data_IF_631942909896
#
_entry.id   IF_631942909896
#
_cell.length_a   1.000
_cell.length_b   1.000
_cell.length_c   1.000
_cell.angle_alpha   90.00
_cell.angle_beta   90.00
_cell.angle_gamma   90.00
#
_symmetry.space_group_name_H-M   'P 1'
#
loop_
_entity.id
_entity.type
_entity.pdbx_description
1 polymer ?
#
# COMPACT_ATOMS: atom_id res chain seq x y z
N UNK A 1 4.74 27.70 -0.94
CA UNK A 1 3.83 26.10 -1.21
C UNK A 1 3.79 25.32 -0.06
N UNK A 2 2.90 24.93 0.61
CA UNK A 2 3.28 23.97 1.72
C UNK A 2 2.80 22.68 1.04
N UNK A 3 3.46 21.50 1.33
CA UNK A 3 3.34 20.32 1.37
C UNK A 3 3.20 20.13 2.25
N UNK A 4 2.09 19.05 2.91
CA UNK A 4 1.80 17.90 4.13
C UNK A 4 2.22 17.06 3.90
N UNK A 5 3.01 16.18 4.20
CA UNK A 5 3.92 14.50 4.24
C UNK A 5 2.35 13.77 5.26
N UNK A 6 2.07 12.84 4.36
CA UNK A 6 1.74 12.03 5.51
C UNK A 6 2.77 10.48 5.46
N UNK A 7 3.00 9.57 6.45
CA UNK A 7 4.52 8.91 6.74
C UNK A 7 4.33 8.02 7.82
N UNK A 8 3.45 7.12 7.87
CA UNK A 8 3.15 5.83 8.84
C UNK A 8 4.55 5.71 9.36
N UNK A 9 4.81 6.12 10.82
CA UNK A 9 5.52 6.07 11.86
C UNK A 9 5.56 5.03 12.69
N UNK A 10 5.97 4.48 12.92
CA UNK A 10 5.93 3.43 14.47
C UNK A 10 6.41 4.62 15.51
N UNK A 11 5.39 4.46 16.65
CA UNK A 11 6.04 5.34 17.91
C UNK A 11 7.73 4.68 18.57
N UNK A 12 8.22 3.63 17.34
CA UNK A 12 9.58 3.38 17.44
C UNK A 12 10.54 3.81 16.71
N UNK A 13 10.29 4.19 15.46
CA UNK A 13 11.10 5.48 14.85
C UNK A 13 11.26 6.72 14.76
N UNK A 14 12.18 7.15 15.86
CA UNK A 14 13.32 7.72 16.29
C UNK A 14 13.53 8.82 14.96
N UNK A 15 14.36 7.39 14.55
CA UNK A 15 15.11 7.67 13.15
C UNK A 15 14.97 7.02 12.13
N UNK A 16 15.20 7.57 10.71
CA UNK A 16 15.25 7.66 9.31
C UNK A 16 14.19 6.51 8.80
N UNK A 17 13.48 6.89 8.31
CA UNK A 17 12.88 6.56 6.65
C UNK A 17 13.46 7.75 5.47
N UNK A 18 14.80 7.37 4.72
CA UNK A 18 14.70 7.92 3.95
C UNK A 18 14.42 6.86 2.33
N UNK A 19 14.74 7.62 1.48
CA UNK A 19 14.78 6.74 -0.53
C UNK A 19 13.62 7.10 -1.08
N UNK A 20 12.50 7.44 -0.63
CA UNK A 20 11.64 8.36 -1.80
C UNK A 20 11.22 9.64 -1.65
N UNK A 21 12.00 10.42 -0.60
CA UNK A 21 12.21 11.56 -0.06
C UNK A 21 13.08 12.75 -0.61
N UNK A 22 14.48 12.13 -0.76
CA UNK A 22 15.04 12.81 -1.65
C UNK A 22 15.15 12.96 -3.09
N UNK A 23 15.47 11.92 -3.16
CA UNK A 23 14.66 12.15 -5.01
C UNK A 23 13.56 12.91 -5.04
N UNK A 24 12.82 13.18 -4.74
CA UNK A 24 12.05 14.55 -5.03
C UNK A 24 12.98 16.55 -4.83
N UNK A 25 13.44 15.90 -3.99
CA UNK A 25 14.37 17.34 -3.39
C UNK A 25 15.27 17.19 -4.38
N UNK A 26 15.84 16.51 -4.78
CA UNK A 26 17.21 16.01 -6.00
C UNK A 26 16.61 16.40 -6.96
N UNK A 27 15.44 15.95 -7.42
CA UNK A 27 14.74 16.46 -8.70
C UNK A 27 13.94 17.74 -8.52
N UNK A 28 13.96 18.29 -7.77
CA UNK A 28 13.29 19.83 -7.90
C UNK A 28 14.54 20.56 -7.77
N UNK A 29 16.11 20.35 -6.98
CA UNK A 29 16.85 20.75 -7.39
C UNK A 29 17.86 21.06 -8.40
N UNK A 30 17.61 19.80 -9.30
CA UNK A 30 17.83 18.97 -10.65
C UNK A 30 16.71 19.74 -11.75
N UNK A 31 15.63 19.96 -11.62
CA UNK A 31 14.73 20.13 -12.73
C UNK A 31 14.82 21.81 -13.24
N UNK A 32 15.48 22.45 -12.11
CA UNK A 32 15.29 24.34 -12.60
C UNK A 32 16.74 24.98 -11.43
N UNK A 33 17.37 23.96 -10.62
CA UNK A 33 18.00 25.02 -9.90
C UNK A 33 17.24 26.24 -9.25
N UNK A 34 16.39 27.00 -8.82
CA UNK A 34 15.41 27.83 -8.81
C UNK A 34 14.82 27.88 -7.56
N UNK A 35 14.38 26.80 -6.88
CA UNK A 35 13.22 26.12 -5.90
C UNK A 35 13.87 25.83 -4.76
N UNK A 36 13.91 26.64 -3.52
CA UNK A 36 14.37 26.69 -2.44
C UNK A 36 12.81 25.44 -1.89
N UNK A 37 13.67 24.55 -0.95
CA UNK A 37 12.99 23.77 -0.05
C UNK A 37 13.19 22.91 1.27
N UNK A 38 12.69 23.29 1.93
CA UNK A 38 13.10 23.36 3.56
C UNK A 38 11.91 22.27 4.14
N UNK A 39 12.28 21.12 5.01
CA UNK A 39 12.03 20.43 5.81
C UNK A 39 11.43 20.75 7.54
N UNK A 40 10.53 20.99 7.74
CA UNK A 40 9.99 21.74 9.12
C UNK A 40 10.73 20.27 10.27
N UNK A 41 10.14 19.22 10.29
CA UNK A 41 10.47 18.22 10.96
C UNK A 41 12.51 17.92 11.39
N UNK A 42 12.91 18.60 10.60
CA UNK A 42 14.57 18.59 10.92
C UNK A 42 15.32 20.34 10.68
N UNK A 43 14.39 21.47 10.69
CA UNK A 43 14.74 22.37 10.67
C UNK A 43 15.50 23.01 12.14
N UNK A 44 16.72 23.54 11.36
CA UNK A 44 17.91 24.24 12.46
C UNK A 44 17.07 25.88 12.45
N UNK A 45 17.27 26.38 13.26
CA UNK A 45 16.78 27.87 13.59
C UNK A 45 17.20 28.88 12.71
N UNK A 46 18.40 28.51 11.77
CA UNK A 46 18.05 29.33 10.64
C UNK A 46 17.15 28.67 9.48
N UNK A 47 16.93 27.81 8.69
CA UNK A 47 16.24 27.00 7.94
C UNK A 47 14.83 27.66 8.22
N UNK A 48 14.48 27.97 9.69
CA UNK A 48 12.84 28.56 10.33
C UNK A 48 12.82 29.70 9.72
N UNK A 49 13.94 30.38 10.71
CA UNK A 49 14.70 32.22 9.56
C UNK A 49 14.12 32.23 7.96
N UNK A 50 14.74 31.13 7.44
CA UNK A 50 14.59 31.57 5.82
C UNK A 50 13.11 31.04 5.43
N UNK A 51 12.73 30.33 6.05
CA UNK A 51 10.76 30.04 5.81
C UNK A 51 10.17 31.25 6.01
N UNK A 52 10.52 32.04 7.19
CA UNK A 52 9.72 33.01 7.55
C UNK A 52 10.03 33.83 6.66
N UNK A 53 11.37 34.23 6.22
CA UNK A 53 11.79 35.34 5.60
C UNK A 53 11.32 35.49 4.41
N UNK A 54 10.53 34.11 3.74
CA UNK A 54 10.08 34.24 2.76
C UNK A 54 11.04 33.79 1.34
N UNK A 55 12.35 33.49 1.75
CA UNK A 55 13.52 32.97 0.99
C UNK A 55 13.20 31.63 0.64
N UNK A 56 11.82 30.55 0.36
CA UNK A 56 11.94 29.33 0.37
C UNK A 56 10.54 29.34 -0.68
N UNK A 57 10.72 28.68 -1.27
CA UNK A 57 9.39 28.23 -2.75
C UNK A 57 8.45 27.12 -2.26
N UNK A 58 9.18 26.23 -0.94
CA UNK A 58 8.50 24.90 -0.77
C UNK A 58 8.81 24.70 0.67
N UNK A 59 7.25 24.59 1.36
CA UNK A 59 8.18 24.10 2.90
C UNK A 59 7.29 22.55 3.27
N UNK A 60 7.75 21.47 3.37
CA UNK A 60 7.25 20.60 3.47
C UNK A 60 7.15 19.96 5.44
N UNK A 61 6.31 19.40 5.54
CA UNK A 61 5.93 19.06 7.03
C UNK A 61 5.11 17.93 7.40
N UNK A 62 5.12 17.52 8.48
CA UNK A 62 3.71 16.52 8.94
C UNK A 62 3.08 17.82 9.38
N UNK A 63 1.50 17.01 9.88
CA UNK A 63 0.62 17.59 10.32
C UNK A 63 1.16 18.16 11.58
N UNK A 64 1.80 17.03 12.60
CA UNK A 64 2.29 17.53 13.83
C UNK A 64 3.37 18.92 13.66
N UNK A 65 3.88 18.98 13.19
CA UNK A 65 5.16 19.90 12.92
C UNK A 65 4.08 21.67 12.18
N UNK A 66 3.95 21.45 11.56
CA UNK A 66 2.90 22.72 10.60
C UNK A 66 1.29 22.92 11.47
N UNK A 67 0.52 22.13 12.32
CA UNK A 67 -0.47 22.45 12.32
C UNK A 67 -0.39 22.07 14.42
N UNK A 68 0.52 21.39 14.65
CA UNK A 68 0.57 20.98 15.55
C UNK A 68 1.55 22.44 16.76
N UNK A 69 2.41 22.52 16.46
CA UNK A 69 2.83 23.73 16.96
C UNK A 69 2.40 24.97 17.16
N UNK A 70 1.72 25.56 17.93
CA UNK A 70 1.13 26.96 18.44
C UNK A 70 1.75 28.09 18.21
N UNK A 71 3.06 28.16 18.06
CA UNK A 71 4.05 29.32 18.11
C UNK A 71 4.53 29.16 16.68
N UNK A 72 4.35 28.15 16.12
CA UNK A 72 5.33 28.47 14.27
C UNK A 72 3.74 28.74 13.85
N UNK A 73 2.24 28.27 14.49
CA UNK A 73 1.48 28.62 13.76
C UNK A 73 1.21 30.35 13.12
N UNK A 74 1.60 30.58 14.40
CA UNK A 74 1.10 32.45 14.40
C UNK A 74 2.46 32.46 13.70
N UNK A 75 3.96 32.10 13.82
CA UNK A 75 4.68 32.93 12.89
C UNK A 75 4.52 32.94 11.33
N UNK A 76 4.20 31.60 10.91
CA UNK A 76 3.69 31.46 9.33
C UNK A 76 2.47 32.15 9.36
N UNK A 77 1.57 32.68 10.00
CA UNK A 77 0.44 33.22 9.66
C UNK A 77 0.52 34.85 9.58
N UNK A 78 1.49 35.00 10.24
CA UNK A 78 2.46 36.23 10.82
C UNK A 78 3.12 37.15 9.35
N UNK A 79 3.66 36.10 9.09
CA UNK A 79 5.34 36.20 7.96
C UNK A 79 5.22 35.40 6.64
N UNK A 80 4.15 34.59 6.78
CA UNK A 80 3.73 34.20 5.09
C UNK A 80 2.68 34.25 4.29
N UNK A 81 3.06 34.50 3.16
CA UNK A 81 1.91 34.52 2.20
C UNK A 81 1.88 33.61 1.60
N UNK A 82 1.09 32.28 1.28
CA UNK A 82 1.11 30.72 1.16
C UNK A 82 0.03 31.15 -0.09
N UNK A 83 0.36 30.89 -1.31
CA UNK A 83 -0.34 30.85 -2.83
C UNK A 83 -0.92 29.46 -2.86
N UNK A 84 -0.84 28.07 -2.19
CA UNK A 84 -1.34 26.87 -2.15
C UNK A 84 -0.71 25.90 -1.20
N UNK A 85 -1.07 25.54 -0.87
CA UNK A 85 -1.52 23.81 0.20
C UNK A 85 -1.35 22.69 -0.87
N UNK A 86 -0.91 21.72 -0.60
CA UNK A 86 -0.28 20.82 -1.29
C UNK A 86 -0.39 19.32 0.16
N UNK A 87 -1.47 18.75 -0.24
CA UNK A 87 -1.92 17.43 0.95
C UNK A 87 -1.61 16.10 0.05
N UNK A 88 -0.40 15.86 0.39
CA UNK A 88 -0.27 14.60 -0.51
C UNK A 88 -0.96 13.37 0.44
N UNK A 89 -1.47 12.07 -0.25
CA UNK A 89 -1.82 10.83 0.25
C UNK A 89 -3.08 11.49 1.41
N UNK A 90 -4.23 12.61 0.94
CA UNK A 90 -4.84 12.82 1.89
C UNK A 90 -6.09 11.98 2.61
N UNK A 91 -6.11 11.16 2.07
CA UNK A 91 -7.05 9.40 2.10
C UNK A 91 -6.39 9.27 4.11
N UNK A 92 -5.03 9.36 4.38
CA UNK A 92 -4.60 9.44 5.52
C UNK A 92 -5.25 10.02 6.79
N UNK A 93 -5.97 11.16 6.41
CA UNK A 93 -7.22 12.34 7.06
C UNK A 93 -7.98 11.13 7.80
N UNK A 94 -8.58 10.61 7.15
CA UNK A 94 -9.93 9.99 7.24
C UNK A 94 -9.33 8.45 8.71
N UNK A 95 -8.72 8.03 7.57
CA UNK A 95 -7.53 6.84 8.88
C UNK A 95 -6.71 7.14 9.59
N UNK A 96 -6.24 8.30 9.91
CA UNK A 96 -5.12 8.27 11.00
C UNK A 96 -5.94 9.50 11.78
N UNK A 97 -6.39 10.33 10.92
CA UNK A 97 -6.85 11.84 12.28
C UNK A 97 -7.92 11.76 12.59
N UNK A 98 -8.61 10.86 12.38
CA UNK A 98 -10.23 10.93 12.89
C UNK A 98 -10.31 9.19 14.13
N UNK A 99 -10.95 9.71 15.29
CA UNK A 99 -11.34 8.48 15.79
C UNK A 99 -12.39 7.90 14.97
N UNK A 100 -12.44 6.03 15.21
CA UNK A 100 -13.14 5.45 14.77
C UNK A 100 -13.44 4.23 15.79
N UNK A 101 -14.55 3.82 16.11
CA UNK A 101 -15.39 2.92 16.95
C UNK A 101 -14.53 3.07 18.54
N UNK A 102 -15.11 4.33 19.33
CA UNK A 102 -14.21 4.58 20.56
C UNK A 102 -12.35 4.16 20.66
N UNK A 103 -11.83 4.22 19.39
CA UNK A 103 -10.17 4.43 19.62
C UNK A 103 -10.25 5.82 19.55
N UNK A 104 -9.47 6.16 19.92
CA UNK A 104 -8.52 7.47 19.67
C UNK A 104 -7.74 7.52 18.32
N UNK A 105 -7.96 8.60 18.05
CA UNK A 105 -7.12 8.94 16.41
C UNK A 105 -5.75 8.85 16.38
N UNK A 106 -5.13 7.72 15.96
CA UNK A 106 -3.61 7.71 15.92
C UNK A 106 -2.67 8.68 15.30
N UNK A 107 -3.02 9.86 14.64
CA UNK A 107 -2.43 10.69 14.63
C UNK A 107 -3.26 11.90 14.47
N UNK A 108 -3.49 12.28 15.89
CA UNK A 108 -4.32 13.50 16.03
C UNK A 108 -4.21 14.83 14.87
N UNK A 109 -3.36 15.39 15.03
CA UNK A 109 -3.07 16.24 13.92
C UNK A 109 -3.43 16.25 12.46
N UNK A 110 -3.75 14.95 12.12
CA UNK A 110 -4.19 14.84 10.66
C UNK A 110 -5.68 15.42 10.57
N UNK A 111 -6.54 15.34 11.23
CA UNK A 111 -7.49 15.52 11.55
C UNK A 111 -7.92 17.23 11.62
N UNK A 112 -6.90 17.82 11.91
CA UNK A 112 -6.50 18.84 11.87
C UNK A 112 -5.90 20.19 10.84
N UNK A 113 -5.66 19.26 9.77
CA UNK A 113 -5.23 19.40 8.60
C UNK A 113 -5.68 20.58 7.82
N UNK A 114 -6.94 20.66 8.00
CA UNK A 114 -8.24 21.69 7.24
C UNK A 114 -7.94 23.17 8.11
N UNK A 115 -7.68 23.40 9.35
CA UNK A 115 -6.87 24.44 9.93
C UNK A 115 -6.19 25.51 9.31
N UNK A 116 -5.02 24.77 8.20
CA UNK A 116 -4.46 25.28 7.62
C UNK A 116 -4.84 26.24 6.31
N UNK A 117 -6.48 26.55 6.05
CA UNK A 117 -7.35 27.15 5.49
C UNK A 117 -7.79 28.21 6.05
N UNK A 118 -7.70 28.29 7.57
CA UNK A 118 -7.81 29.59 8.52
C UNK A 118 -6.87 30.03 8.36
N UNK A 119 -6.12 30.03 8.45
CA UNK A 119 -4.34 30.69 8.33
C UNK A 119 -3.65 31.38 6.97
N UNK A 120 -4.59 30.69 6.19
CA UNK A 120 -4.48 30.73 4.65
C UNK A 120 -5.40 31.29 3.89
N UNK A 121 -6.38 31.68 3.62
CA UNK A 121 -7.67 32.29 3.74
C UNK A 121 -7.95 31.96 2.19
N UNK A 122 -6.29 32.77 1.72
CA UNK A 122 -6.20 32.72 0.05
C UNK A 122 -5.58 31.83 -0.46
N UNK A 123 -5.36 30.89 0.41
CA UNK A 123 -4.20 30.05 -0.56
C UNK A 123 -4.99 28.64 -1.66
N UNK A 124 -5.02 28.35 -2.57
CA UNK A 124 -5.64 27.16 -3.07
C UNK A 124 -5.14 25.69 -2.77
N UNK A 125 -6.30 25.12 -1.95
CA UNK A 125 -5.91 23.72 -1.89
C UNK A 125 -5.60 22.63 -2.89
N UNK A 126 -4.61 21.48 -3.07
CA UNK A 126 -4.64 20.58 -3.62
C UNK A 126 -4.50 19.32 -3.33
N UNK A 127 -5.30 18.32 -3.12
CA UNK A 127 -5.53 17.21 -2.05
C UNK A 127 -5.29 16.14 -3.27
N UNK A 128 -3.79 15.38 -2.81
CA UNK A 128 -3.97 14.34 -3.39
C UNK A 128 -3.74 13.03 -2.77
N UNK A 129 -3.96 11.94 -3.56
CA UNK A 129 -4.19 10.50 -2.88
C UNK A 129 -4.21 9.13 -4.24
N UNK A 130 -3.52 8.56 -4.39
CA UNK A 130 -3.57 7.12 -5.57
C UNK A 130 -4.71 6.27 -4.93
N UNK A 131 -5.05 5.95 -3.66
CA UNK A 131 -5.91 4.88 -2.79
C UNK A 131 -7.22 5.71 -2.04
N UNK A 132 -7.75 6.12 -2.86
CA UNK A 132 -8.96 6.87 -2.27
C UNK A 132 -10.16 6.45 -2.07
N UNK A 133 -11.45 5.69 -1.44
CA UNK A 133 -12.88 5.40 -1.77
C UNK A 133 -13.33 6.10 -1.68
N UNK A 134 -14.69 6.04 -2.41
CA UNK A 134 -15.77 7.07 -2.17
C UNK A 134 -16.04 7.29 -0.70
N UNK A 135 -16.14 6.54 0.16
CA UNK A 135 -16.43 7.14 1.33
C UNK A 135 -15.64 8.00 2.27
N UNK A 136 -14.26 7.47 1.83
CA UNK A 136 -12.80 8.38 2.38
C UNK A 136 -12.70 9.75 2.24
N UNK A 137 -13.29 9.73 0.38
CA UNK A 137 -12.97 10.89 -0.03
C UNK A 137 -13.75 12.25 0.35
N UNK A 138 -15.49 11.44 0.78
CA UNK A 138 -16.36 12.21 1.43
C UNK A 138 -15.76 12.77 2.84
N UNK A 139 -15.21 11.68 3.53
CA UNK A 139 -15.17 12.27 4.80
C UNK A 139 -13.68 13.33 4.75
N UNK A 140 -12.80 13.06 3.88
CA UNK A 140 -11.77 14.06 4.00
C UNK A 140 -12.45 15.15 3.20
N UNK A 141 -13.57 15.83 2.59
CA UNK A 141 -13.98 16.74 1.99
C UNK A 141 -14.57 17.55 3.06
N UNK A 142 -14.80 17.07 3.89
CA UNK A 142 -15.45 17.59 5.35
C UNK A 142 -14.53 18.09 6.17
N UNK A 143 -13.30 17.17 6.43
CA UNK A 143 -12.45 17.77 6.98
C UNK A 143 -11.82 18.47 6.48
N UNK A 144 -11.38 18.89 5.60
CA UNK A 144 -10.67 19.99 4.47
C UNK A 144 -11.46 21.45 4.62
N UNK A 145 -12.87 21.25 4.59
CA UNK A 145 -13.57 21.93 4.80
C UNK A 145 -13.82 22.42 3.09
N UNK A 146 -13.13 21.37 2.14
CA UNK A 146 -13.10 21.62 1.05
C UNK A 146 -14.69 21.99 0.08
N UNK A 147 -15.15 23.08 -0.19
CA UNK A 147 -16.49 23.83 -1.02
C UNK A 147 -17.17 22.46 -1.75
N UNK A 148 -18.52 22.48 -1.93
CA UNK A 148 -19.24 21.55 -3.10
C UNK A 148 -18.28 22.09 -4.22
N UNK A 149 -18.39 23.22 -4.81
CA UNK A 149 -17.09 23.43 -5.72
C UNK A 149 -16.47 22.98 -6.34
N UNK A 150 -15.18 22.25 -5.27
CA UNK A 150 -14.19 21.86 -5.89
C UNK A 150 -14.18 21.48 -6.79
N UNK A 151 -13.15 21.60 -7.50
CA UNK A 151 -13.05 20.49 -8.72
C UNK A 151 -12.79 18.94 -8.39
N UNK A 152 -13.28 18.29 -8.88
CA UNK A 152 -12.37 16.60 -8.38
C UNK A 152 -12.14 15.96 -9.99
N UNK A 153 -11.18 15.03 -9.82
CA UNK A 153 -10.90 14.63 -10.52
C UNK A 153 -10.48 13.01 -9.73
N UNK A 154 -11.24 12.42 -10.57
CA UNK A 154 -11.46 10.70 -10.48
C UNK A 154 -10.91 9.95 -11.29
N UNK A 155 -9.97 8.81 -11.07
CA UNK A 155 -9.06 8.56 -12.38
C UNK A 155 -9.16 7.02 -11.53
N UNK A 156 -9.80 6.08 -12.57
CA UNK A 156 -10.09 4.35 -11.68
C UNK A 156 -8.68 4.24 -11.74
N UNK A 157 -8.68 3.16 -10.65
CA UNK A 157 -7.58 2.42 -9.71
C UNK A 157 -7.67 1.11 -10.86
N UNK A 158 -7.96 1.08 -11.44
CA UNK A 158 -8.20 -0.18 -12.41
C UNK A 158 -6.98 -0.47 -13.11
N UNK A 159 -6.21 -1.42 -12.91
CA UNK A 159 -5.09 -2.80 -13.38
C UNK A 159 -5.46 -3.58 -14.06
N UNK A 160 -6.09 -3.71 -15.74
CA UNK A 160 -6.82 -4.83 -16.02
C UNK A 160 -5.54 -5.65 -16.65
N UNK A 161 -4.34 -5.58 -16.83
CA UNK A 161 -3.20 -6.18 -16.63
C UNK A 161 -2.58 -7.29 -15.34
N UNK A 162 -3.48 -7.07 -14.61
CA UNK A 162 -2.99 -7.89 -12.86
C UNK A 162 -4.21 -9.10 -12.91
N UNK A 163 -4.21 -9.83 -13.45
CA UNK A 163 -5.18 -10.95 -12.90
C UNK A 163 -4.98 -10.94 -11.11
N UNK A 164 -6.22 -10.95 -10.90
CA UNK A 164 -6.71 -11.48 -9.39
C UNK A 164 -6.80 -12.72 -8.83
N UNK A 165 -6.52 -13.24 -8.02
CA UNK A 165 -6.80 -14.34 -7.83
C UNK A 165 -6.92 -15.03 -5.94
N UNK A 166 -8.37 -15.16 -5.74
CA UNK A 166 -8.43 -15.66 -4.19
C UNK A 166 -8.10 -17.09 -3.42
N UNK A 167 -7.06 -17.69 -2.73
CA UNK A 167 -7.05 -18.82 -2.21
C UNK A 167 -7.40 -19.17 -0.63
N UNK A 168 -7.85 -20.17 -0.74
CA UNK A 168 -8.38 -20.23 0.99
C UNK A 168 -6.93 -20.83 1.35
N UNK A 169 -6.16 -20.81 2.71
CA UNK A 169 -4.70 -21.88 2.23
C UNK A 169 -5.01 -22.11 4.12
N UNK A 170 -4.00 -23.33 4.44
CA UNK A 170 -3.63 -23.96 5.67
C UNK A 170 -3.46 -22.69 6.70
N UNK A 171 -3.30 -22.49 7.87
CA UNK A 171 -2.72 -21.74 8.89
C UNK A 171 -1.42 -22.10 9.15
N UNK A 172 -1.16 -23.12 8.39
CA UNK A 172 0.54 -23.64 8.60
C UNK A 172 1.17 -22.59 7.34
N UNK A 173 2.19 -22.11 8.19
CA UNK A 173 3.19 -21.20 6.45
C UNK A 173 3.45 -22.30 5.86
N UNK A 174 4.08 -23.30 6.41
CA UNK A 174 4.95 -24.49 5.16
C UNK A 174 4.06 -24.51 4.66
N UNK A 175 2.79 -25.27 4.67
CA UNK A 175 1.73 -26.32 4.09
C UNK A 175 1.43 -24.92 3.28
N UNK A 176 1.22 -23.74 3.52
CA UNK A 176 0.39 -22.61 2.42
C UNK A 176 1.51 -22.55 1.09
N UNK A 177 2.98 -22.43 1.95
CA UNK A 177 4.12 -21.97 0.60
C UNK A 177 4.88 -23.15 0.39
N UNK A 178 4.41 -24.62 0.68
CA UNK A 178 5.56 -25.81 0.35
C UNK A 178 5.29 -25.44 -1.64
N UNK A 179 4.30 -25.45 -2.17
CA UNK A 179 4.21 -25.04 -3.85
C UNK A 179 5.14 -24.29 -4.93
N UNK A 180 6.18 -23.41 -3.83
CA UNK A 180 7.35 -22.60 -4.30
C UNK A 180 8.33 -23.09 -3.91
N UNK A 181 8.33 -24.40 -3.67
CA UNK A 181 10.05 -25.00 -3.26
C UNK A 181 10.68 -25.86 -4.79
N UNK A 182 9.40 -26.39 -5.36
CA UNK A 182 9.96 -27.29 -6.17
C UNK A 182 10.47 -26.56 -7.59
N UNK A 183 9.55 -25.28 -7.76
CA UNK A 183 9.57 -24.96 -9.29
C UNK A 183 10.73 -23.35 -8.68
N UNK A 184 11.19 -23.02 -7.58
CA UNK A 184 12.10 -21.86 -7.08
C UNK A 184 12.89 -23.21 -7.49
N UNK A 185 13.75 -24.35 -6.67
CA UNK A 185 14.93 -25.07 -6.74
C UNK A 185 15.21 -25.34 -8.08
N UNK A 186 13.86 -25.72 -9.02
CA UNK A 186 14.17 -25.46 -10.65
C UNK A 186 14.68 -24.52 -11.64
N UNK A 187 14.41 -23.48 -11.32
CA UNK A 187 14.23 -22.20 -11.65
C UNK A 187 15.31 -21.06 -11.09
N UNK A 188 15.18 -20.91 -9.92
CA UNK A 188 16.74 -20.42 -9.59
C UNK A 188 16.46 -18.95 -9.77
N UNK A 189 18.06 -19.21 -10.34
CA UNK A 189 18.39 -17.24 -11.05
C UNK A 189 16.94 -17.23 -12.19
N UNK A 190 16.37 -18.35 -12.63
CA UNK A 190 15.05 -17.95 -13.72
C UNK A 190 13.84 -17.90 -12.72
N UNK A 191 13.59 -18.27 -11.74
CA UNK A 191 12.02 -18.26 -11.08
C UNK A 191 11.37 -16.43 -11.56
N UNK A 192 10.11 -16.43 -11.72
CA UNK A 192 9.72 -15.64 -11.91
C UNK A 192 10.00 -14.10 -10.61
N UNK A 193 10.65 -13.05 -10.88
CA UNK A 193 10.14 -11.88 -9.73
C UNK A 193 8.68 -12.01 -9.34
N UNK A 194 8.69 -12.02 -7.85
CA UNK A 194 7.53 -11.95 -6.46
C UNK A 194 7.76 -11.36 -5.69
N UNK A 195 6.87 -10.54 -5.11
CA UNK A 195 6.82 -9.82 -4.23
C UNK A 195 5.66 -10.36 -3.46
N UNK A 196 6.51 -11.15 -2.38
CA UNK A 196 5.34 -11.69 -0.92
C UNK A 196 5.01 -10.71 -0.12
N UNK A 197 3.65 -10.48 0.71
CA UNK A 197 3.23 -9.29 1.92
C UNK A 197 2.64 -10.47 2.58
N UNK A 198 3.35 -9.75 4.06
CA UNK A 198 2.67 -10.43 5.14
C UNK A 198 2.38 -9.59 5.63
N UNK A 199 1.41 -9.48 6.35
CA UNK A 199 0.04 -8.97 7.47
C UNK A 199 1.34 -8.54 8.92
N UNK A 200 2.56 -9.62 9.42
CA UNK A 200 3.58 -9.29 10.10
C UNK A 200 4.55 -9.44 9.96
N UNK A 201 5.44 -9.07 10.61
CA UNK A 201 7.02 -9.39 10.49
C UNK A 201 6.87 -10.73 11.07
N UNK A 202 6.64 -11.40 11.97
CA UNK A 202 6.20 -12.62 12.63
C UNK A 202 6.48 -13.51 11.19
N UNK A 203 5.51 -13.29 10.49
CA UNK A 203 5.50 -13.73 9.64
C UNK A 203 5.67 -13.73 7.90
N UNK A 204 6.16 -12.68 7.66
CA UNK A 204 7.13 -12.09 6.92
C UNK A 204 8.13 -13.27 7.13
N UNK A 205 9.21 -13.08 8.42
CA UNK A 205 10.08 -13.83 9.37
C UNK A 205 9.98 -15.19 8.65
N UNK A 206 8.93 -15.72 8.73
CA UNK A 206 8.41 -17.82 8.65
C UNK A 206 8.74 -17.42 7.62
N UNK A 207 7.97 -17.33 6.69
CA UNK A 207 7.94 -17.38 5.03
C UNK A 207 9.57 -17.36 4.24
N UNK A 208 10.29 -16.33 4.93
CA UNK A 208 11.69 -16.06 4.68
C UNK A 208 12.20 -17.35 4.93
N UNK A 209 12.33 -17.18 6.29
CA UNK A 209 13.01 -19.03 6.84
C UNK A 209 12.67 -19.80 6.19
N UNK A 210 11.74 -20.17 6.39
CA UNK A 210 10.98 -21.30 5.57
C UNK A 210 11.69 -21.57 3.81
N UNK A 211 11.43 -20.55 3.07
CA UNK A 211 12.36 -20.68 2.36
C UNK A 211 13.53 -20.96 1.81
N UNK A 212 14.52 -20.24 2.85
CA UNK A 212 15.76 -19.93 2.67
C UNK A 212 16.04 -21.85 2.98
N UNK A 213 15.47 -22.12 4.07
CA UNK A 213 15.76 -23.71 4.87
C UNK A 213 15.70 -24.61 3.80
N UNK A 214 14.72 -24.14 3.16
CA UNK A 214 13.91 -25.43 1.82
C UNK A 214 15.15 -25.92 0.57
N UNK A 215 15.25 -24.01 0.57
CA UNK A 215 16.12 -24.09 -0.97
C UNK A 215 17.41 -23.26 -0.77
N UNK A 216 18.51 -24.10 -0.33
CA UNK A 216 19.75 -23.01 0.23
C UNK A 216 20.45 -22.71 -0.80
N UNK A 217 20.39 -23.14 -1.95
CA UNK A 217 20.95 -23.11 -3.12
C UNK A 217 20.36 -21.59 -3.90
N UNK A 218 19.37 -21.63 -3.38
CA UNK A 218 18.65 -20.06 -3.75
C UNK A 218 18.91 -18.40 -2.60
N UNK A 219 18.73 -19.29 -1.86
CA UNK A 219 19.15 -17.98 -0.83
C UNK A 219 19.07 -16.67 -1.25
N UNK A 220 20.64 -16.37 -1.96
CA UNK A 220 21.11 -15.03 -3.07
C UNK A 220 20.12 -14.63 -3.77
N UNK A 221 18.94 -15.51 -4.43
CA UNK A 221 17.99 -14.70 -5.08
C UNK A 221 16.09 -14.51 -3.98
N UNK A 222 16.65 -14.50 -3.02
CA UNK A 222 15.33 -14.46 -1.84
C UNK A 222 16.16 -13.46 -0.83
N UNK A 223 15.03 -12.09 -0.43
CA UNK A 223 15.25 -11.10 0.09
C UNK A 223 13.98 -10.86 1.80
N UNK A 224 14.62 -10.66 2.95
CA UNK A 224 13.22 -9.74 3.47
C UNK A 224 13.48 -8.40 4.02
N UNK A 225 12.32 -7.75 4.02
CA UNK A 225 12.18 -6.28 4.18
C UNK A 225 11.16 -6.04 4.99
N UNK A 226 11.42 -5.17 6.44
CA UNK A 226 10.34 -5.08 7.59
C UNK A 226 10.75 -3.84 7.70
N UNK A 227 9.99 -3.33 8.63
CA UNK A 227 10.21 -1.52 9.11
C UNK A 227 11.55 -1.75 10.58
N UNK A 228 12.41 -2.96 10.90
CA UNK A 228 13.38 -3.41 11.45
C UNK A 228 14.42 -4.29 10.45
N UNK A 229 13.88 -3.69 9.22
CA UNK A 229 15.51 -4.31 8.69
C UNK A 229 16.39 -3.17 8.57
N UNK A 230 17.70 -3.26 8.98
CA UNK A 230 19.02 -2.57 8.81
C UNK A 230 18.62 -1.54 7.56
N UNK A 231 19.15 -0.40 7.73
CA UNK A 231 19.11 0.92 6.76
C UNK A 231 20.21 0.46 5.36
N UNK A 232 21.09 0.17 5.51
CA UNK A 232 22.50 -0.52 4.75
C UNK A 232 21.41 -1.74 3.74
N UNK A 233 20.56 -2.27 4.33
CA UNK A 233 19.58 -3.56 3.43
C UNK A 233 18.60 -2.89 3.16
N UNK A 234 17.87 -1.63 3.59
CA UNK A 234 16.81 -1.44 2.97
C UNK A 234 17.42 -1.09 1.63
N UNK A 235 18.34 0.02 1.60
CA UNK A 235 18.67 0.70 0.58
C UNK A 235 18.97 -0.38 -0.63
N UNK A 236 20.13 -1.28 -0.10
CA UNK A 236 20.58 -2.63 -1.43
C UNK A 236 19.07 -3.06 -1.86
N UNK A 237 18.14 -3.77 -0.92
CA UNK A 237 16.91 -4.55 -1.69
C UNK A 237 16.24 -3.27 -2.20
N UNK A 238 15.82 -2.03 -2.32
CA UNK A 238 15.57 -0.80 -3.10
C UNK A 238 15.79 -0.88 -4.23
N UNK A 239 17.25 -0.62 -4.48
CA UNK A 239 18.20 -0.57 -5.72
C UNK A 239 18.15 -2.13 -6.71
N UNK A 240 18.21 -2.89 -6.17
CA UNK A 240 17.53 -4.61 -6.44
C UNK A 240 16.27 -4.40 -7.36
N UNK A 241 15.60 -4.08 -6.71
CA UNK A 241 14.07 -3.77 -7.25
C UNK A 241 13.79 -2.61 -8.31
N UNK A 242 14.65 -1.58 -8.67
CA UNK A 242 14.44 -0.71 -9.71
C UNK A 242 15.12 -1.24 -10.73
N UNK A 243 16.26 -2.37 -10.47
CA UNK A 243 17.25 -2.61 -11.69
C UNK A 243 16.81 -4.07 -12.68
N UNK A 244 16.34 -4.03 -13.66
CA UNK A 244 15.57 -5.27 -14.49
C UNK A 244 16.41 -6.83 -14.81
N UNK A 245 17.68 -6.37 -14.49
CA UNK A 245 18.72 -7.67 -14.66
C UNK A 245 18.62 -8.11 -12.89
N UNK A 246 18.49 -7.31 -12.18
CA UNK A 246 18.49 -8.00 -10.76
C UNK A 246 18.40 -9.50 -10.15
N UNK A 247 19.18 -9.92 -9.59
CA UNK A 247 18.92 -11.08 -9.20
C UNK A 247 18.22 -11.58 -8.28
N UNK A 248 17.34 -10.57 -7.35
CA UNK A 248 16.66 -10.68 -6.40
C UNK A 248 14.98 -11.32 -6.99
N UNK A 249 14.72 -12.71 -6.69
CA UNK A 249 13.81 -13.28 -7.50
C UNK A 249 12.38 -13.05 -6.61
N UNK A 250 12.63 -13.31 -5.09
CA UNK A 250 11.24 -13.32 -4.29
C UNK A 250 11.93 -12.31 -3.20
N UNK A 251 11.41 -11.11 -2.89
CA UNK A 251 10.87 -10.29 -1.66
C UNK A 251 9.58 -10.72 -0.96
N UNK A 252 10.24 -11.02 0.25
CA UNK A 252 9.35 -11.30 1.21
C UNK A 252 9.34 -9.73 2.11
N UNK A 253 7.86 -9.44 2.17
CA UNK A 253 7.70 -8.61 2.96
C UNK A 253 6.45 -7.66 3.78
N UNK A 254 6.76 -6.89 4.26
CA UNK A 254 5.39 -6.19 4.98
C UNK A 254 4.71 -5.42 4.27
N UNK A 255 4.12 -4.61 4.95
CA UNK A 255 3.45 -3.32 4.45
C UNK A 255 4.58 -1.62 4.19
N UNK A 256 5.36 -2.18 5.10
CA UNK A 256 6.86 -1.14 5.46
C UNK A 256 7.81 -0.90 4.10
N UNK A 257 7.09 -1.98 2.84
CA UNK A 257 8.04 -1.79 1.73
C UNK A 257 6.80 -0.69 0.75
N UNK A 258 7.14 0.47 1.93
CA UNK A 258 6.27 1.86 1.18
C UNK A 258 6.05 2.39 0.41
N UNK A 259 5.77 3.93 0.22
CA UNK A 259 5.29 4.53 -1.14
C UNK A 259 6.50 4.86 -1.94
N UNK A 260 6.08 4.75 -3.59
CA UNK A 260 6.79 5.28 -4.03
C UNK A 260 7.99 4.28 -4.98
N UNK A 261 8.31 2.80 -4.30
CA UNK A 261 8.78 2.18 -4.85
C UNK A 261 8.79 1.23 -5.95
N UNK A 262 9.13 1.62 -7.22
CA UNK A 262 9.39 1.26 -8.75
C UNK A 262 9.77 0.13 -8.57
N UNK A 263 9.07 -1.38 -8.57
CA UNK A 263 9.55 -2.87 -8.58
C UNK A 263 9.77 -3.04 -10.44
N UNK A 264 10.53 -2.69 -10.84
CA UNK A 264 10.98 -2.97 -12.22
C UNK A 264 10.92 -4.82 -12.48
N UNK A 265 10.50 -5.54 -13.79
CA UNK A 265 10.23 -6.61 -14.08
C UNK A 265 9.07 -7.77 -13.60
N UNK A 266 9.01 -7.07 -11.80
CA UNK A 266 7.78 -7.97 -11.06
C UNK A 266 6.62 -7.97 -11.64
N UNK A 267 6.01 -8.99 -11.67
CA UNK A 267 4.44 -9.45 -12.01
C UNK A 267 3.69 -10.42 -11.43
N UNK A 268 4.21 -10.85 -10.47
CA UNK A 268 3.38 -11.30 -9.08
C UNK A 268 3.77 -10.75 -8.21
N UNK A 269 2.38 -10.65 -7.54
CA UNK A 269 2.67 -10.72 -6.08
C UNK A 269 1.63 -11.09 -5.09
N UNK A 270 2.13 -12.34 -4.10
CA UNK A 270 1.36 -12.99 -3.47
C UNK A 270 1.04 -12.42 -2.18
N UNK A 271 -0.19 -11.77 -1.72
CA UNK A 271 -1.02 -11.78 -0.31
C UNK A 271 -0.53 -12.82 0.91
N UNK A 272 -0.06 -13.30 1.65
CA UNK A 272 -0.30 -13.95 2.31
C UNK A 272 -0.87 -13.12 4.14
N UNK A 273 -2.28 -13.15 3.69
CA UNK A 273 -2.54 -12.80 4.62
C UNK A 273 -4.28 -11.97 3.79
N UNK A 274 -4.85 -11.06 4.43
CA UNK A 274 -5.98 -10.14 4.25
C UNK A 274 -5.55 -8.86 4.96
N UNK A 275 -5.77 -7.69 3.50
CA UNK A 275 -5.18 -6.72 3.92
C UNK A 275 -6.53 -5.91 4.87
N UNK A 276 -5.52 -5.25 5.61
CA UNK A 276 -6.78 -4.16 6.76
C UNK A 276 -8.32 -3.47 5.78
N UNK A 277 -7.50 -3.05 4.94
CA UNK A 277 -8.43 -2.18 4.03
C UNK A 277 -8.38 -2.45 2.93
N UNK A 278 -9.26 -1.89 1.71
CA UNK A 278 -9.39 -2.00 0.25
C UNK A 278 -8.13 -0.94 -0.39
N UNK A 279 -7.97 0.11 0.08
CA UNK A 279 -6.98 0.45 -0.34
C UNK A 279 -5.24 0.56 -0.17
N UNK A 280 -5.08 -0.13 0.88
CA UNK A 280 -3.98 -0.90 1.47
C UNK A 280 -3.65 -2.53 0.06
N UNK A 281 -5.06 -2.83 -0.11
CA UNK A 281 -5.57 -3.83 -1.04
C UNK A 281 -4.77 -3.60 -2.43
N UNK A 282 -5.29 -2.19 -2.93
CA UNK A 282 -4.90 -1.82 -4.02
C UNK A 282 -3.62 -1.45 -4.33
N UNK A 283 -2.89 -0.78 -3.35
CA UNK A 283 -1.30 -0.08 -3.30
C UNK A 283 -0.57 -1.13 -3.18
N UNK A 284 -0.80 -2.63 -2.29
CA UNK A 284 0.04 -3.79 -2.29
C UNK A 284 0.38 -4.10 -4.31
N UNK A 285 -0.92 -4.70 -4.72
CA UNK A 285 -1.29 -5.09 -5.91
C UNK A 285 -0.53 -4.26 -6.56
N UNK A 286 -0.74 -2.73 -6.67
CA UNK A 286 -0.47 -2.03 -7.83
C UNK A 286 1.20 -1.80 -8.10
N UNK A 287 1.92 -2.62 -7.18
CA UNK A 287 3.55 -2.41 -7.43
C UNK A 287 3.90 -3.35 -8.03
N UNK A 288 3.30 -4.58 -9.23
CA UNK A 288 3.57 -5.12 -9.59
C UNK A 288 2.92 -5.18 -11.23
N UNK A 289 3.60 -5.06 -12.29
CA UNK A 289 2.79 -4.79 -13.25
C UNK A 289 2.57 -3.31 -13.98
N UNK A 290 3.86 -2.66 -13.51
CA UNK A 290 3.91 -1.30 -13.98
C UNK A 290 4.65 -0.99 -15.81
N UNK A 291 5.12 -2.07 -16.03
CA UNK A 291 5.00 -2.05 -17.59
C UNK A 291 4.01 -2.43 -18.44
N UNK A 292 2.61 -2.93 -17.72
CA UNK A 292 1.60 -3.19 -18.61
C UNK A 292 1.55 -4.67 -18.58
N UNK A 293 2.54 -5.42 -19.02
CA UNK A 293 2.53 -6.93 -18.65
C UNK A 293 1.34 -7.69 -17.72
N UNK A 294 1.28 -8.70 -18.40
CA UNK A 294 0.77 -9.71 -17.99
C UNK A 294 0.74 -10.33 -16.23
N UNK A 295 0.25 -9.95 -15.26
CA UNK A 295 0.77 -9.96 -13.88
C UNK A 295 -0.54 -10.48 -13.35
N UNK A 296 -0.17 -11.01 -11.82
CA UNK A 296 -1.05 -11.69 -10.78
C UNK A 296 -1.03 -11.30 -9.41
N UNK A 297 -2.01 -11.04 -8.94
CA UNK A 297 -1.87 -11.19 -7.71
C UNK A 297 -2.91 -12.10 -7.20
N UNK A 298 -1.64 -12.62 -6.31
CA UNK A 298 -2.28 -14.32 -5.59
C UNK A 298 -2.75 -13.99 -3.99
N UNK A 299 -3.71 -13.78 -3.89
CA UNK A 299 -4.00 -13.49 -2.03
C UNK A 299 -4.63 -14.89 -1.71
N UNK A 300 -3.33 -15.16 -0.53
CA UNK A 300 -3.72 -16.73 0.35
C UNK A 300 -4.18 -15.97 1.54
N UNK A 301 -5.50 -16.64 2.27
CA UNK A 301 -5.73 -16.08 3.28
C UNK A 301 -6.35 -18.08 4.06
N UNK A 302 -6.51 -17.08 5.31
CA UNK A 302 -7.40 -18.10 6.17
C UNK A 302 -8.11 -17.74 7.18
N UNK A 303 -8.96 -18.83 8.02
CA UNK A 303 -9.92 -18.21 8.74
C UNK A 303 -9.84 -17.38 9.70
N UNK A 304 -8.09 -17.03 10.01
CA UNK A 304 -7.81 -15.96 11.03
C UNK A 304 -7.75 -14.40 10.21
N UNK A 305 -7.07 -14.56 9.21
CA UNK A 305 -7.18 -13.48 8.20
C UNK A 305 -8.45 -12.73 7.95
N UNK A 306 -8.74 -13.97 7.58
CA UNK A 306 -10.71 -13.54 7.49
C UNK A 306 -11.15 -12.84 8.64
N UNK A 307 -10.77 -13.66 9.79
CA UNK A 307 -11.43 -12.74 10.40
C UNK A 307 -11.25 -11.00 11.20
N UNK A 308 -9.91 -10.79 11.02
CA UNK A 308 -9.21 -9.53 11.40
C UNK A 308 -9.86 -8.80 10.20
N UNK A 309 -10.24 -9.11 9.10
CA UNK A 309 -10.11 -8.35 7.77
C UNK A 309 -11.37 -7.08 7.89
N UNK A 310 -11.76 -5.72 7.18
CA UNK A 310 -12.96 -5.38 7.18
C UNK A 310 -13.76 -6.09 6.22
N UNK A 311 -15.10 -5.35 5.90
CA UNK A 311 -16.71 -5.85 5.60
C UNK A 311 -16.00 -5.70 4.30
N UNK A 312 -15.34 -4.87 3.26
CA UNK A 312 -15.13 -4.53 2.24
C UNK A 312 -14.28 -5.68 1.47
N UNK A 313 -13.03 -6.06 2.06
CA UNK A 313 -12.18 -7.01 2.12
C UNK A 313 -12.75 -8.89 2.07
N UNK A 314 -13.38 -8.56 2.79
CA UNK A 314 -14.32 -10.50 3.92
C UNK A 314 -15.16 -9.84 2.02
N UNK A 315 -15.89 -9.29 1.32
CA UNK A 315 -17.09 -8.97 0.41
C UNK A 315 -15.62 -9.82 -0.88
N UNK A 316 -14.36 -9.11 -1.25
CA UNK A 316 -13.72 -9.21 -2.33
C UNK A 316 -13.36 -11.00 -2.06
N UNK A 317 -12.96 -11.07 -1.31
CA UNK A 317 -12.33 -12.34 -0.66
C UNK A 317 -13.64 -13.61 -0.88
N UNK A 318 -14.66 -13.34 -0.40
CA UNK A 318 -15.84 -14.45 -0.89
C UNK A 318 -16.70 -14.37 -1.71
N UNK A 319 -16.97 -13.36 -2.55
CA UNK A 319 -17.33 -13.22 -3.64
C UNK A 319 -17.41 -14.38 -4.33
N UNK A 320 -18.57 -14.79 -5.23
CA UNK A 320 -18.61 -15.71 -6.99
C UNK A 320 -18.77 -15.17 -7.79
N UNK A 321 -18.82 -13.58 -7.47
CA UNK A 321 -18.43 -12.71 -8.55
C UNK A 321 -17.55 -12.20 -9.20
N UNK A 322 -17.87 -11.47 -9.87
CA UNK A 322 -16.59 -10.92 -10.48
C UNK A 322 -15.12 -10.11 -9.42
N UNK A 323 -13.95 -10.72 -9.26
CA UNK A 323 -13.42 -9.97 -7.83
C UNK A 323 -12.92 -8.62 -8.31
N UNK A 324 -12.52 -8.56 -9.39
CA UNK A 324 -12.34 -7.03 -9.81
C UNK A 324 -13.43 -5.80 -9.85
N UNK A 325 -14.78 -6.28 -10.24
CA UNK A 325 -15.75 -5.23 -9.70
C UNK A 325 -16.00 -5.29 -8.81
N UNK A 326 -15.99 -6.21 -7.75
CA UNK A 326 -16.14 -6.21 -6.21
C UNK A 326 -15.21 -4.97 -5.97
N UNK A 327 -13.75 -5.38 -6.37
CA UNK A 327 -13.04 -4.44 -5.57
C UNK A 327 -13.35 -2.68 -5.85
N UNK A 328 -13.68 -2.39 -7.52
CA UNK A 328 -13.58 -1.44 -8.14
C UNK A 328 -14.90 -0.83 -7.40
N UNK A 329 -16.06 -1.71 -7.23
CA UNK A 329 -17.27 -0.65 -6.15
C UNK A 329 -16.94 0.46 -5.54
N UNK A 330 -15.86 -0.04 -4.77
CA UNK A 330 -15.27 0.95 -3.39
C UNK A 330 -14.58 2.28 -3.82
N UNK A 331 -14.68 2.33 -5.30
CA UNK A 331 -13.66 3.91 -5.70
C UNK A 331 -14.47 4.15 -6.59
N UNK A 332 -15.00 2.99 -7.66
CA UNK A 332 -15.92 3.84 -9.14
C UNK A 332 -17.78 4.16 -8.88
N UNK A 333 -18.32 5.30 -9.18
CA UNK A 333 -19.75 5.26 -9.46
C UNK A 333 -20.49 3.62 -10.20
N UNK A 334 -21.51 3.74 -10.80
CA UNK A 334 -22.32 3.00 -11.11
C UNK A 334 -22.44 2.94 -12.79
N UNK A 335 -21.98 4.07 -13.38
CA UNK A 335 -21.79 4.34 -14.51
C UNK A 335 -19.91 4.28 -14.82
N UNK A 336 -19.27 4.48 -14.13
CA UNK A 336 -17.79 3.92 -14.31
C UNK A 336 -18.03 2.27 -14.32
N UNK A 337 -18.63 1.74 -13.21
CA UNK A 337 -18.44 -0.41 -13.03
C UNK A 337 -19.32 -0.84 -14.31
N UNK A 338 -19.94 0.15 -14.70
CA UNK A 338 -20.93 -0.40 -16.21
C UNK A 338 -19.99 -0.47 -17.22
N UNK A 339 -19.58 0.52 -17.66
CA UNK A 339 -17.57 0.34 -18.54
C UNK A 339 -16.80 -0.44 -18.29
N UNK A 340 -16.20 -0.42 -17.23
CA UNK A 340 -15.86 -1.92 -16.27
C UNK A 340 -16.05 -3.00 -16.98
N UNK A 341 -17.37 -3.21 -16.85
CA UNK A 341 -18.16 -4.38 -17.03
C UNK A 341 -18.04 -4.42 -18.28
N UNK A 342 -18.33 -3.81 -18.77
CA UNK A 342 -18.16 -3.88 -20.82
C UNK A 342 -17.26 -4.29 -21.42
N UNK A 343 -15.76 -3.38 -20.65
CA UNK A 343 -14.47 -4.25 -20.94
C UNK A 343 -14.03 -5.30 -21.01
N UNK A 344 -14.78 -5.78 -19.63
CA UNK A 344 -14.44 -7.30 -19.67
C UNK A 344 -14.63 -8.46 -20.25
N UNK A 345 -15.73 -8.54 -21.09
CA UNK A 345 -16.11 -9.34 -21.91
C UNK A 345 -15.04 -10.52 -22.03
N UNK A 346 -15.00 -11.91 -21.68
CA UNK A 346 -14.05 -12.79 -22.62
C UNK A 346 -12.76 -12.67 -21.20
N UNK A 347 -12.79 -12.46 -20.42
CA UNK A 347 -11.35 -12.54 -19.46
C UNK A 347 -11.20 -13.38 -18.62
N UNK A 348 -10.54 -14.26 -19.19
CA UNK A 348 -10.24 -15.27 -18.21
C UNK A 348 -8.80 -14.78 -17.32
N UNK A 349 -8.41 -13.28 -17.84
CA UNK A 349 -6.96 -12.81 -17.17
C UNK A 349 -7.76 -11.96 -15.97
N UNK A 350 -9.17 -11.95 -16.20
CA UNK A 350 -9.66 -11.02 -15.55
C UNK A 350 -9.39 -11.34 -13.65
N UNK A 351 -10.10 -12.43 -13.43
CA UNK A 351 -9.90 -12.97 -11.60
C UNK A 351 -10.21 -14.75 -11.83
N UNK A 352 -9.99 -15.31 -11.12
CA UNK A 352 -10.28 -16.72 -10.89
C UNK A 352 -11.66 -16.96 -11.18
N UNK A 353 -12.90 -16.14 -10.43
CA UNK A 353 -14.57 -16.54 -10.36
C UNK A 353 -14.56 -15.84 -11.78
N UNK A 354 -13.99 -14.94 -12.58
CA UNK A 354 -13.98 -15.14 -14.22
C UNK A 354 -13.31 -16.22 -15.15
N UNK A 355 -12.37 -16.53 -14.89
CA UNK A 355 -11.89 -17.64 -15.32
C UNK A 355 -12.51 -19.14 -15.19
N UNK A 356 -12.89 -19.31 -14.22
CA UNK A 356 -14.04 -20.66 -13.88
C UNK A 356 -15.12 -20.57 -15.20
N UNK A 357 -15.68 -19.03 -14.95
CA UNK A 357 -17.25 -18.74 -16.23
C UNK A 357 -16.47 -18.85 -17.88
N UNK A 358 -15.26 -18.80 -17.72
CA UNK A 358 -14.72 -18.63 -19.45
C UNK A 358 -15.01 -19.42 -20.25
N UNK A 359 -15.02 -19.63 -21.67
CA UNK A 359 -15.61 -20.99 -22.71
C UNK A 359 -14.66 -20.24 -23.43
N UNK A 360 -12.99 -19.41 -23.13
CA UNK A 360 -11.90 -19.32 -24.24
C UNK A 360 -11.37 -21.08 -24.13
N UNK A 361 -11.32 -21.18 -25.63
CA UNK A 361 -10.28 -22.62 -25.50
C UNK A 361 -9.08 -22.68 -25.47
N UNK A 362 -8.48 -21.83 -25.56
CA UNK A 362 -6.66 -21.74 -25.27
C UNK A 362 -6.82 -20.32 -23.70
N UNK A 363 -6.62 -20.91 -22.90
CA UNK A 363 -6.13 -19.79 -21.20
C UNK A 363 -4.91 -19.88 -21.16
N UNK A 364 -3.88 -18.47 -21.63
CA UNK A 364 -2.78 -18.73 -21.08
C UNK A 364 -2.39 -18.51 -19.82
N UNK A 365 -2.06 -19.15 -18.93
CA UNK A 365 -1.81 -19.17 -17.25
C UNK A 365 -0.31 -18.62 -16.85
N UNK A 366 -0.65 -17.52 -16.00
CA UNK A 366 0.53 -16.93 -15.66
C UNK A 366 1.41 -17.70 -15.00
N UNK A 367 3.22 -17.81 -15.29
CA UNK A 367 3.84 -18.55 -14.40
C UNK A 367 3.30 -18.87 -12.62
N UNK A 368 3.19 -17.43 -12.06
CA UNK A 368 2.91 -18.31 -10.83
C UNK A 368 1.67 -19.40 -11.22
N UNK A 369 0.73 -18.73 -12.03
CA UNK A 369 -0.49 -19.45 -11.81
C UNK A 369 -0.71 -21.26 -12.33
N UNK A 370 0.87 -21.20 -13.04
CA UNK A 370 1.18 -22.91 -13.42
C UNK A 370 1.51 -23.51 -12.36
N UNK A 371 2.56 -22.21 -11.44
CA UNK A 371 3.06 -23.12 -9.83
C UNK A 371 2.38 -24.13 -9.30
N UNK A 372 1.55 -22.96 -9.24
CA UNK A 372 0.22 -23.01 -7.44
C UNK A 372 -0.95 -23.94 -8.81
N UNK A 373 -1.41 -25.15 -7.93
CA UNK A 373 -2.18 -25.98 -8.60
C UNK A 373 -3.67 -25.06 -8.02
N UNK A 374 -4.40 -24.37 -9.17
CA UNK A 374 -5.85 -23.88 -8.63
C UNK A 374 -6.94 -24.90 -8.85
N UNK A 375 -6.29 -26.10 -9.24
CA UNK A 375 -7.51 -27.35 -9.35
C UNK A 375 -7.41 -28.17 -8.32
N UNK A 376 -6.63 -28.18 -7.57
CA UNK A 376 -7.34 -28.90 -6.19
C UNK A 376 -8.34 -28.14 -5.46
N UNK A 377 -9.40 -28.83 -5.60
CA UNK A 377 -10.40 -28.22 -4.48
C UNK A 377 -10.08 -28.17 -2.86
N UNK A 378 -9.60 -27.82 -2.30
CA UNK A 378 -9.25 -27.58 -1.09
C UNK A 378 -10.78 -27.35 -0.20
N UNK A 379 -11.71 -28.06 -0.98
CA UNK A 379 -13.09 -28.35 -0.05
C UNK A 379 -12.21 -29.28 1.43
N UNK A 380 -12.43 -29.46 2.22
CA UNK A 380 -12.43 -30.30 3.82
C UNK A 380 -10.75 -30.09 3.99
N UNK A 381 -10.26 -28.66 4.46
CA UNK A 381 -9.63 -28.67 5.67
C UNK A 381 -10.78 -28.45 7.36
N UNK A 382 -10.86 -28.96 7.77
CA UNK A 382 -12.24 -28.88 8.65
C UNK A 382 -11.28 -28.40 9.74
N UNK A 383 -11.56 -26.91 10.63
CA UNK A 383 -11.27 -25.96 11.43
C UNK A 383 -12.37 -26.62 12.46
N UNK A 384 -11.68 -28.22 12.97
CA UNK A 384 -12.04 -28.74 14.50
C UNK A 384 -11.45 -28.70 15.35
N UNK A 385 -11.06 -27.49 15.89
CA UNK A 385 -10.34 -26.97 17.05
C UNK A 385 -11.53 -26.70 18.05
N UNK A 386 -12.35 -27.62 18.67
CA UNK A 386 -12.87 -27.30 19.81
C UNK A 386 -12.48 -26.51 20.55
N UNK A 387 -12.43 -25.45 20.47
CA UNK A 387 -12.31 -24.12 21.88
C UNK A 387 -13.16 -24.71 23.67
N UNK A 388 -12.12 -25.48 23.81
CA UNK A 388 -12.58 -25.44 25.19
C UNK A 388 -12.28 -24.47 26.28
N UNK A 389 -13.00 -23.27 26.34
CA UNK A 389 -12.91 -22.67 27.39
C UNK A 389 -12.65 -23.28 28.91
N UNK A 390 -11.47 -23.36 29.40
CA UNK A 390 -11.40 -23.50 31.18
C UNK A 390 -11.90 -22.41 31.86
N UNK A 391 -12.97 -22.66 32.05
CA UNK A 391 -13.66 -21.59 33.84
C UNK A 391 -12.32 -21.77 34.26
N UNK A 392 -11.92 -20.66 34.41
CA UNK A 392 -11.28 -19.98 35.70
C UNK A 392 -12.07 -20.16 37.33
N UNK A 393 -11.71 -21.38 37.97
CA UNK A 393 -12.88 -21.49 39.47
C UNK A 393 -11.91 -20.49 40.18
N UNK A 394 -12.48 -19.45 40.92
CA UNK A 394 -11.87 -18.72 42.05
C UNK A 394 -11.85 -19.31 43.58
N UNK A 395 -11.61 -19.85 43.96
CA UNK A 395 -11.42 -20.33 45.63
C UNK A 395 -10.25 -19.10 46.29
#
# INVERSE_FOLDING_TARGET
MIEIESVKRSESERENVYFSRDERLEMFESADGRLSCFKRNRSSDEDDRNILDGRVDIVYGSPEALVGNPEWRESMRSSLEVSTIVIDEFHTIATWGQSEDGKEAFRKWFGHVGELRSLFPNANVLALSATCTKKTAKRVKKCLNLSDKSLEIIVSPDKPNIKLVVKKVSKNIETAMFWLIDPLQDLCENFPRVIIYCTSINDASKVYNFLIEEVPSCVHHIDLYHSETEDIKKDFIINELKESDSKLRILVSTSALGMGIDAKGFNSVILYGAQSNVSDFVQEIGRVGRDNMPSIALVMFNSYHQRLADQAIKKILLTNDCRRLCLLDNFLDDHELIKVKESLVGQHACCDNCALKCMCKECILLPIEKMYDFNVNTEESDDSDSDKTEEYESD
#
